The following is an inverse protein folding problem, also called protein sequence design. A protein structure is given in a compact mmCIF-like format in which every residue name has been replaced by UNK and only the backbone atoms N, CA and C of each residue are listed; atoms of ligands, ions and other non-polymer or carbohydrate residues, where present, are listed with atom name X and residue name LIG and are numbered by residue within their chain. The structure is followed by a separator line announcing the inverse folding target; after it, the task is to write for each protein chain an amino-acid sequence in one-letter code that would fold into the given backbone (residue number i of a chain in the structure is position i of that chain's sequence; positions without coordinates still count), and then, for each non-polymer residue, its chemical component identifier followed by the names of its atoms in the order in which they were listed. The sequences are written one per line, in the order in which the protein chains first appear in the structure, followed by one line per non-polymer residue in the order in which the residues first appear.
data_IF_808507997960
#
_entry.id   IF_808507997960
#
_cell.length_a   1.000
_cell.length_b   1.000
_cell.length_c   1.000
_cell.angle_alpha   90.00
_cell.angle_beta   90.00
_cell.angle_gamma   90.00
#
_symmetry.space_group_name_H-M   'P 1'
#
loop_
_entity.id
_entity.type
_entity.pdbx_description
1 polymer ?
#
# COMPACT_ATOMS: atom_id res chain seq x y z
N UNK A 1 36.76 -6.60 -32.76
CA UNK A 1 35.42 -6.45 -32.81
C UNK A 1 34.61 -7.18 -31.80
N UNK A 2 34.29 -7.16 -30.76
CA UNK A 2 33.64 -8.62 -29.78
C UNK A 2 32.41 -9.14 -30.19
N UNK A 3 32.01 -10.00 -30.75
CA UNK A 3 30.61 -10.21 -31.00
C UNK A 3 29.62 -10.08 -29.54
N UNK A 4 29.17 -9.14 -29.21
CA UNK A 4 28.09 -9.85 -27.84
C UNK A 4 27.51 -11.28 -28.22
N UNK A 5 27.45 -11.90 -27.65
CA UNK A 5 26.97 -13.37 -27.35
C UNK A 5 25.56 -13.11 -27.15
N UNK A 6 24.82 -13.48 -28.38
CA UNK A 6 23.08 -13.70 -28.02
C UNK A 6 23.10 -14.28 -26.42
N UNK A 7 22.31 -13.95 -25.95
CA UNK A 7 21.55 -15.07 -24.50
C UNK A 7 20.38 -14.85 -24.72
N UNK A 8 20.29 -16.46 -24.41
CA UNK A 8 19.09 -17.88 -24.70
C UNK A 8 17.87 -17.15 -23.68
N UNK A 9 17.36 -16.69 -23.49
CA UNK A 9 15.84 -15.92 -22.82
C UNK A 9 14.83 -17.05 -22.92
N UNK A 10 14.17 -17.61 -21.97
CA UNK A 10 13.11 -18.48 -22.38
C UNK A 10 11.60 -17.67 -23.21
N UNK A 11 11.39 -17.63 -23.95
CA UNK A 11 10.15 -17.30 -24.66
C UNK A 11 8.63 -16.67 -24.04
N UNK A 12 8.37 -18.06 -23.59
CA UNK A 12 6.82 -17.90 -22.35
C UNK A 12 7.55 -16.76 -21.47
N UNK A 13 8.44 -17.10 -20.62
CA UNK A 13 9.03 -15.57 -19.83
C UNK A 13 8.84 -14.53 -20.52
N UNK A 14 9.50 -14.36 -21.62
CA UNK A 14 9.77 -12.83 -22.39
C UNK A 14 7.95 -12.43 -22.53
N UNK A 15 6.88 -13.35 -22.90
CA UNK A 15 5.76 -13.37 -23.69
C UNK A 15 4.69 -13.06 -22.32
N UNK A 16 5.34 -13.36 -21.16
CA UNK A 16 4.86 -13.13 -19.75
C UNK A 16 4.96 -11.63 -19.33
N UNK A 17 6.61 -11.42 -19.22
CA UNK A 17 7.23 -10.24 -18.92
C UNK A 17 5.99 -9.22 -19.72
N UNK A 18 5.83 -9.04 -21.28
CA UNK A 18 5.41 -8.30 -22.11
C UNK A 18 4.13 -8.00 -20.87
N UNK A 19 3.38 -9.31 -21.16
CA UNK A 19 2.29 -8.98 -20.21
C UNK A 19 1.75 -8.22 -19.03
N UNK A 20 3.01 -8.65 -18.17
CA UNK A 20 3.08 -8.20 -16.66
C UNK A 20 3.26 -6.45 -16.79
N UNK A 21 3.98 -6.12 -17.84
CA UNK A 21 4.11 -4.94 -18.08
C UNK A 21 2.98 -4.00 -18.38
N UNK A 22 2.39 -4.11 -18.39
CA UNK A 22 1.02 -3.29 -18.86
C UNK A 22 1.34 -2.12 -20.35
N UNK A 23 2.95 -2.30 -20.92
CA UNK A 23 2.81 -1.31 -21.66
C UNK A 23 2.14 -1.62 -23.27
N UNK A 24 1.54 -0.79 -23.89
CA UNK A 24 1.35 -0.89 -24.95
C UNK A 24 1.74 -1.06 -25.87
N UNK A 25 1.55 -2.30 -27.05
CA UNK A 25 2.35 -2.72 -27.76
C UNK A 25 2.88 -1.62 -28.66
N UNK A 26 2.53 -0.96 -28.94
CA UNK A 26 3.04 0.53 -30.22
C UNK A 26 4.70 0.28 -29.03
N UNK A 27 4.38 1.05 -27.35
CA UNK A 27 5.66 1.23 -26.96
C UNK A 27 6.84 0.32 -27.11
N UNK A 28 6.35 -0.88 -26.51
CA UNK A 28 7.04 -2.31 -26.79
C UNK A 28 7.88 -1.85 -27.80
N UNK A 29 7.18 -1.84 -28.80
CA UNK A 29 8.03 -1.88 -30.42
C UNK A 29 8.67 -0.72 -30.98
N UNK A 30 8.28 0.29 -30.37
CA UNK A 30 8.93 1.46 -30.72
C UNK A 30 10.56 1.30 -30.45
N UNK A 31 10.27 0.53 -28.86
CA UNK A 31 11.47 0.85 -27.77
C UNK A 31 12.59 -0.57 -28.60
N UNK A 32 11.63 -1.82 -28.53
CA UNK A 32 12.46 -3.01 -29.00
C UNK A 32 11.75 -3.70 -30.54
N UNK A 33 12.19 -3.06 -31.36
CA UNK A 33 11.53 -3.84 -33.07
C UNK A 33 11.83 -5.05 -33.03
N UNK A 34 12.81 -5.87 -32.47
CA UNK A 34 13.15 -7.06 -32.42
C UNK A 34 12.58 -8.35 -31.72
N UNK A 35 11.36 -7.82 -30.74
CA UNK A 35 11.04 -7.92 -29.74
C UNK A 35 10.12 -9.92 -30.11
N UNK A 36 9.93 -9.81 -31.43
CA UNK A 36 8.96 -10.71 -31.65
C UNK A 36 9.81 -11.42 -32.12
N UNK A 37 11.07 -11.34 -33.01
CA UNK A 37 11.80 -12.12 -33.16
C UNK A 37 12.68 -13.00 -32.00
N UNK A 38 12.40 -12.27 -30.61
CA UNK A 38 13.29 -13.23 -29.47
C UNK A 38 12.23 -13.82 -29.09
N UNK A 39 10.64 -13.40 -29.50
CA UNK A 39 9.24 -14.18 -28.37
C UNK A 39 9.53 -15.77 -30.12
N UNK A 40 9.96 -15.63 -31.09
CA UNK A 40 9.65 -17.02 -32.10
C UNK A 40 11.35 -17.39 -32.03
N UNK A 41 12.39 -17.10 -31.20
CA UNK A 41 13.59 -18.05 -31.17
C UNK A 41 14.20 -17.30 -32.63
N UNK A 42 13.68 -16.51 -33.27
CA UNK A 42 14.75 -16.12 -34.56
C UNK A 42 15.79 -15.34 -34.50
N UNK A 43 15.83 -14.68 -33.33
CA UNK A 43 17.07 -13.91 -33.03
C UNK A 43 16.98 -13.95 -31.90
N UNK A 44 18.61 -13.44 -30.80
CA UNK A 44 18.43 -13.48 -29.79
C UNK A 44 19.02 -12.26 -29.25
N UNK A 45 17.93 -11.80 -27.72
CA UNK A 45 18.84 -10.12 -27.26
C UNK A 45 20.02 -10.47 -26.68
N UNK A 46 21.00 -9.40 -26.98
CA UNK A 46 22.06 -9.13 -25.89
C UNK A 46 22.08 -9.00 -24.83
N UNK A 47 22.86 -9.63 -23.45
CA UNK A 47 22.44 -9.33 -22.06
C UNK A 47 22.30 -7.73 -21.76
N UNK A 48 22.77 -6.94 -23.02
CA UNK A 48 22.84 -5.37 -22.34
C UNK A 48 21.17 -5.36 -22.89
N UNK A 49 20.46 -5.77 -24.07
CA UNK A 49 19.03 -5.66 -24.01
C UNK A 49 17.78 -6.73 -23.73
N UNK A 50 18.51 -7.39 -22.68
CA UNK A 50 17.66 -7.65 -21.46
C UNK A 50 18.25 -7.40 -19.99
N UNK A 51 18.69 -6.22 -19.95
CA UNK A 51 19.28 -5.24 -18.56
C UNK A 51 17.89 -4.26 -19.35
N UNK A 52 17.93 -3.73 -20.72
CA UNK A 52 17.43 -2.66 -20.92
C UNK A 52 15.72 -2.70 -20.88
N UNK A 53 15.57 -4.57 -21.24
CA UNK A 53 13.86 -5.18 -20.99
C UNK A 53 13.58 -4.61 -19.68
N UNK A 54 14.47 -5.25 -18.64
CA UNK A 54 14.14 -5.34 -17.20
C UNK A 54 13.97 -3.95 -16.86
N UNK A 55 14.70 -2.66 -17.02
CA UNK A 55 14.16 -1.38 -17.05
C UNK A 55 13.35 -0.79 -17.76
N UNK A 56 12.85 -1.49 -18.49
CA UNK A 56 11.63 -1.09 -19.05
C UNK A 56 10.49 -1.32 -18.87
N UNK A 57 10.10 -2.66 -18.48
CA UNK A 57 9.13 -3.91 -18.12
C UNK A 57 8.99 -3.81 -16.53
N UNK A 58 10.04 -2.78 -16.02
CA UNK A 58 10.39 -2.43 -14.60
C UNK A 58 10.33 -4.32 -13.66
N UNK A 59 10.96 -5.03 -14.61
CA UNK A 59 10.94 -6.81 -13.88
C UNK A 59 12.43 -7.07 -13.74
N UNK A 60 12.58 -7.38 -12.80
CA UNK A 60 13.94 -7.87 -11.99
C UNK A 60 15.02 -8.72 -13.05
N UNK A 61 16.16 -8.20 -13.55
CA UNK A 61 16.75 -8.76 -14.08
C UNK A 61 16.72 -10.24 -14.40
N UNK A 62 16.96 -11.26 -12.88
CA UNK A 62 17.37 -12.60 -12.84
C UNK A 62 16.25 -13.15 -13.33
N UNK A 63 14.82 -12.79 -13.44
CA UNK A 63 13.63 -12.95 -13.68
C UNK A 63 13.75 -13.76 -15.58
N UNK A 64 13.75 -12.78 -16.76
CA UNK A 64 14.16 -13.24 -17.76
C UNK A 64 15.21 -14.39 -17.80
N UNK A 65 15.49 -15.44 -16.80
CA UNK A 65 16.68 -15.79 -16.70
C UNK A 65 16.14 -17.24 -16.37
N UNK A 66 15.10 -17.39 -15.75
CA UNK A 66 13.82 -18.33 -15.26
C UNK A 66 13.45 -19.48 -16.26
N UNK A 67 13.75 -20.98 -16.01
CA UNK A 67 13.37 -21.75 -16.99
C UNK A 67 11.79 -22.06 -17.56
N UNK A 68 10.79 -21.41 -16.54
CA UNK A 68 9.76 -20.94 -17.03
C UNK A 68 9.33 -19.68 -16.76
N UNK A 69 7.77 -19.12 -16.93
CA UNK A 69 7.47 -18.41 -16.36
C UNK A 69 7.31 -18.43 -15.15
N UNK A 70 8.14 -17.48 -14.41
CA UNK A 70 7.17 -17.80 -12.62
C UNK A 70 5.81 -17.85 -12.54
N UNK A 71 6.09 -19.08 -11.46
CA UNK A 71 4.06 -19.61 -11.90
C UNK A 71 3.38 -18.52 -11.78
N UNK A 72 2.75 -17.90 -12.46
CA UNK A 72 1.78 -16.76 -12.19
C UNK A 72 1.18 -16.89 -10.84
N UNK A 73 1.93 -15.58 -9.81
CA UNK A 73 0.94 -15.83 -8.40
C UNK A 73 -0.30 -14.70 -9.40
N UNK A 74 -0.98 -15.22 -9.07
CA UNK A 74 -2.49 -15.05 -9.78
C UNK A 74 -2.54 -13.86 -8.36
N UNK A 75 -2.25 -12.37 -8.95
CA UNK A 75 -2.15 -11.48 -7.70
C UNK A 75 -3.67 -11.94 -7.02
N UNK A 76 -3.16 -12.25 -6.08
CA UNK A 76 -4.28 -12.14 -4.81
C UNK A 76 -3.63 -11.48 -3.75
N UNK A 77 -2.83 -10.11 -4.10
CA UNK A 77 -3.44 -9.24 -3.74
C UNK A 77 -4.16 -8.64 -4.84
N UNK A 78 -5.58 -8.51 -3.73
CA UNK A 78 -6.77 -8.08 -4.66
C UNK A 78 -6.26 -6.74 -5.64
N UNK A 79 -6.21 -7.17 -6.74
CA UNK A 79 -6.23 -5.96 -8.23
C UNK A 79 -7.64 -5.29 -8.05
N UNK A 80 -8.80 -6.06 -7.25
CA UNK A 80 -10.16 -5.37 -7.07
C UNK A 80 -10.31 -4.00 -6.99
N UNK A 81 -9.57 -3.77 -5.79
CA UNK A 81 -9.97 -2.24 -4.98
C UNK A 81 -9.60 -1.46 -6.51
N UNK A 82 -8.35 -1.86 -6.86
CA UNK A 82 -7.59 -1.15 -7.65
C UNK A 82 -8.43 -1.32 -9.46
N UNK A 83 -8.95 -2.32 -9.93
CA UNK A 83 -9.55 -1.85 -11.24
C UNK A 83 -10.73 -1.13 -11.83
N UNK A 84 -10.89 -0.59 -10.17
CA UNK A 84 -12.40 0.56 -11.26
C UNK A 84 -11.26 2.22 -11.11
N UNK A 85 -10.11 2.08 -10.60
CA UNK A 85 -9.50 2.96 -10.06
C UNK A 85 -8.07 2.82 -11.29
N UNK A 86 -7.82 1.70 -11.44
CA UNK A 86 -6.49 1.65 -12.35
C UNK A 86 -6.25 2.21 -14.03
N UNK A 87 -7.65 1.88 -14.63
CA UNK A 87 -7.49 2.98 -15.71
C UNK A 87 -7.28 4.44 -15.84
N UNK A 88 -8.24 5.15 -14.71
CA UNK A 88 -8.00 6.64 -14.46
C UNK A 88 -6.66 7.05 -13.92
N UNK A 89 -5.78 6.12 -12.86
CA UNK A 89 -4.69 6.48 -12.11
C UNK A 89 -3.54 6.63 -13.09
N UNK A 90 -2.80 7.76 -12.46
CA UNK A 90 -1.86 8.67 -13.14
C UNK A 90 -0.56 7.43 -13.26
N UNK A 91 0.59 7.83 -14.19
CA UNK A 91 1.47 6.55 -14.51
C UNK A 91 2.28 7.02 -13.13
N UNK A 92 2.74 7.86 -12.59
CA UNK A 92 3.11 7.93 -10.94
C UNK A 92 3.02 7.27 -9.99
N UNK A 93 1.53 6.85 -9.76
CA UNK A 93 0.42 6.05 -8.68
C UNK A 93 1.01 4.64 -8.95
N UNK A 94 0.62 4.19 -10.59
CA UNK A 94 0.66 2.60 -10.52
C UNK A 94 2.24 2.80 -10.84
N UNK A 95 3.11 3.05 -10.95
CA UNK A 95 4.32 2.92 -10.98
C UNK A 95 4.82 2.76 -8.92
N UNK A 96 4.52 3.47 -8.41
CA UNK A 96 4.23 3.34 -6.91
C UNK A 96 3.90 2.26 -6.26
N UNK A 97 3.11 1.63 -6.80
CA UNK A 97 2.15 0.80 -6.73
C UNK A 97 2.67 -0.86 -7.17
N UNK A 98 3.40 -0.85 -8.23
CA UNK A 98 3.93 -2.07 -8.97
C UNK A 98 5.54 -2.34 -8.01
N UNK A 99 6.04 -0.69 -7.89
CA UNK A 99 7.26 -1.02 -7.03
C UNK A 99 6.83 -1.24 -5.22
N UNK A 100 6.02 -0.92 -4.67
CA UNK A 100 5.49 -1.68 -3.47
C UNK A 100 4.52 -3.05 -3.68
N UNK A 101 4.13 -3.74 -5.00
CA UNK A 101 3.43 -4.97 -4.86
C UNK A 101 4.92 -5.80 -5.00
N UNK A 102 6.17 -5.31 -5.58
CA UNK A 102 7.23 -6.10 -5.52
C UNK A 102 8.07 -6.13 -4.47
N UNK A 103 7.79 -5.28 -3.85
CA UNK A 103 7.93 -5.21 -2.46
C UNK A 103 7.72 -6.29 -1.29
N UNK A 104 6.17 -6.29 -1.41
CA UNK A 104 5.24 -6.74 -0.79
C UNK A 104 5.56 -8.33 -0.98
N UNK A 105 5.57 -8.75 -2.15
CA UNK A 105 5.90 -10.16 -2.34
C UNK A 105 7.41 -11.04 -2.58
N UNK A 106 8.36 -10.12 -2.43
CA UNK A 106 9.61 -10.50 -1.82
C UNK A 106 9.66 -10.43 0.10
N UNK A 107 8.72 -9.79 0.54
CA UNK A 107 8.59 -9.96 1.89
C UNK A 107 7.93 -10.93 2.46
N UNK A 108 6.68 -11.38 1.56
CA UNK A 108 6.02 -12.42 1.81
C UNK A 108 6.85 -13.84 1.90
N UNK A 109 7.70 -13.79 0.47
CA UNK A 109 7.95 -14.93 0.17
C UNK A 109 9.15 -15.24 1.18
N UNK A 110 9.90 -14.33 1.91
CA UNK A 110 10.93 -13.58 3.49
C UNK A 110 10.12 -14.17 4.54
N UNK A 111 9.02 -13.98 4.76
CA UNK A 111 8.53 -13.97 6.16
C UNK A 111 7.68 -15.50 5.74
N UNK A 112 7.02 -16.30 4.33
CA UNK A 112 7.09 -17.48 4.49
C UNK A 112 8.14 -18.71 4.87
N UNK A 113 9.19 -18.41 4.15
CA UNK A 113 10.26 -18.58 4.44
C UNK A 113 10.96 -19.15 5.75
N UNK A 114 10.66 -18.27 6.87
CA UNK A 114 11.07 -17.84 8.08
C UNK A 114 9.30 -18.76 8.93
N UNK A 115 8.86 -18.95 8.78
CA UNK A 115 7.60 -20.05 8.73
C UNK A 115 6.65 -18.51 9.66
N UNK A 116 6.81 -17.56 9.45
CA UNK A 116 5.51 -16.82 9.73
C UNK A 116 4.09 -17.15 9.59
N UNK A 117 3.31 -16.72 10.18
CA UNK A 117 1.77 -16.80 9.53
C UNK A 117 0.99 -15.68 9.75
N UNK A 118 -0.35 -15.81 9.67
CA UNK A 118 -1.07 -14.60 9.50
C UNK A 118 -0.84 -13.46 10.96
N UNK A 119 -1.22 -12.51 10.32
CA UNK A 119 -0.44 -11.52 11.83
C UNK A 119 -1.52 -11.74 12.77
N UNK A 120 -1.14 -11.54 14.02
CA UNK A 120 -1.65 -12.12 15.47
C UNK A 120 -2.89 -11.08 15.44
N UNK A 121 -1.91 -9.82 15.40
CA UNK A 121 -3.21 -9.04 15.67
C UNK A 121 -4.88 -8.91 14.52
N UNK A 122 -4.41 -9.55 13.27
CA UNK A 122 -5.83 -9.36 12.33
C UNK A 122 -6.42 -10.30 13.21
N UNK A 123 -5.87 -11.69 13.61
CA UNK A 123 -7.02 -12.67 14.30
C UNK A 123 -7.04 -12.66 15.68
N UNK A 124 -6.80 -11.72 16.34
CA UNK A 124 -7.21 -11.00 17.87
C UNK A 124 -8.26 -10.40 17.62
N UNK A 125 -8.34 -9.36 16.59
CA UNK A 125 -9.48 -8.40 16.00
C UNK A 125 -10.27 -9.21 15.59
N UNK A 126 -10.16 -10.24 14.80
CA UNK A 126 -11.30 -11.09 13.88
C UNK A 126 -12.24 -11.63 14.66
N UNK A 127 -11.60 -12.24 15.85
CA UNK A 127 -12.12 -12.54 17.36
C UNK A 127 -12.97 -12.10 18.10
N UNK A 128 -12.96 -10.94 18.09
CA UNK A 128 -13.84 -9.83 18.76
C UNK A 128 -14.68 -9.19 17.89
N UNK A 129 -14.49 -8.93 16.55
CA UNK A 129 -15.17 -7.99 15.66
C UNK A 129 -16.44 -8.98 15.55
N UNK A 130 -17.24 -8.23 15.26
CA UNK A 130 -18.83 -8.61 14.74
C UNK A 130 -19.27 -7.64 13.73
N UNK A 131 -19.87 -8.22 12.20
CA UNK A 131 -20.59 -7.25 11.62
C UNK A 131 -22.02 -6.54 12.10
N UNK A 132 -21.81 -4.81 12.03
CA UNK A 132 -22.72 -4.06 12.81
C UNK A 132 -22.09 -3.60 13.81
N UNK A 133 -20.88 -3.99 14.65
CA UNK A 133 -20.94 -3.16 15.68
C UNK A 133 -21.08 -1.67 15.87
N UNK A 134 -21.01 -1.03 16.36
CA UNK A 134 -21.04 0.36 16.50
C UNK A 134 -19.53 1.13 16.45
N UNK A 135 -19.00 1.75 15.48
CA UNK A 135 -17.70 2.57 15.47
C UNK A 135 -16.81 3.03 16.78
N UNK A 136 -17.59 3.28 18.23
CA UNK A 136 -16.92 3.44 18.99
C UNK A 136 -16.42 1.56 19.88
N UNK A 137 -17.43 1.02 19.44
CA UNK A 137 -17.42 -0.25 20.02
C UNK A 137 -15.87 -0.92 19.17
N UNK A 138 -15.97 -0.58 18.17
CA UNK A 138 -14.75 -0.83 17.51
C UNK A 138 -13.15 -0.21 17.48
N UNK A 139 -13.34 0.92 17.38
CA UNK A 139 -12.71 1.49 18.37
C UNK A 139 -11.77 1.64 19.77
N UNK A 140 -12.35 0.93 20.55
CA UNK A 140 -12.15 0.66 21.69
C UNK A 140 -11.58 -0.90 21.56
N UNK A 141 -11.84 -1.86 20.81
CA UNK A 141 -11.44 -2.84 20.97
C UNK A 141 -10.24 -2.91 20.57
N UNK A 142 -9.86 -1.80 19.05
CA UNK A 142 -8.68 -1.75 18.26
C UNK A 142 -7.49 -0.69 19.20
N UNK A 143 -7.99 0.22 20.33
CA UNK A 143 -7.18 0.56 21.00
C UNK A 143 -6.70 -0.21 22.01
N UNK A 144 -7.55 -0.99 22.97
CA UNK A 144 -7.56 -2.79 23.77
C UNK A 144 -6.40 -3.30 23.27
N UNK A 145 -6.15 -3.53 21.91
CA UNK A 145 -5.43 -4.89 21.17
C UNK A 145 -4.54 -4.25 20.87
N UNK A 146 -4.11 -2.66 20.48
CA UNK A 146 -2.69 -1.91 20.55
C UNK A 146 -1.99 -1.16 21.74
N UNK A 147 -2.56 -2.14 22.41
CA UNK A 147 -2.57 -1.25 24.24
C UNK A 147 -1.92 0.03 24.35
N UNK A 148 -2.68 1.23 23.29
CA UNK A 148 -2.93 2.61 23.33
C UNK A 148 -2.75 3.12 24.38
N UNK A 149 -1.30 4.01 24.80
CA UNK A 149 -0.89 4.75 25.87
C UNK A 149 -1.43 6.12 25.71
N UNK A 150 -2.71 6.70 25.65
CA UNK A 150 -3.07 7.76 25.57
C UNK A 150 -2.45 9.03 26.53
N UNK A 151 -1.93 8.70 28.03
CA UNK A 151 -1.09 9.32 28.05
C UNK A 151 0.35 9.74 27.99
N UNK A 152 0.74 8.51 27.29
CA UNK A 152 1.86 8.91 25.97
C UNK A 152 2.14 10.07 25.52
N UNK A 153 0.43 9.78 24.26
CA UNK A 153 0.39 10.28 23.38
C UNK A 153 0.01 11.64 23.51
N UNK A 154 -0.15 12.08 24.85
CA UNK A 154 -0.24 13.99 25.37
C UNK A 154 0.93 14.45 26.15
N UNK A 155 1.92 13.29 25.95
CA UNK A 155 3.06 13.86 26.25
C UNK A 155 3.86 14.21 24.75
N UNK A 156 3.33 14.08 23.91
CA UNK A 156 4.18 14.72 22.52
C UNK A 156 4.08 16.09 22.43
N UNK A 157 5.30 16.59 22.05
CA UNK A 157 5.38 18.02 21.52
C UNK A 157 4.98 18.21 20.67
N UNK A 158 5.63 17.36 19.58
CA UNK A 158 5.21 17.72 18.01
C UNK A 158 4.08 16.43 17.22
N UNK A 159 3.70 16.82 16.41
CA UNK A 159 2.96 15.71 15.86
C UNK A 159 3.44 14.50 14.95
N UNK A 160 4.91 15.11 14.66
CA UNK A 160 6.38 13.99 14.29
C UNK A 160 6.42 12.76 15.19
N UNK A 161 5.96 13.27 16.16
CA UNK A 161 6.53 12.23 17.13
C UNK A 161 5.42 11.27 17.57
N UNK A 162 4.36 11.83 16.91
CA UNK A 162 2.69 11.00 17.20
C UNK A 162 2.62 10.29 16.24
N UNK A 163 3.28 10.60 15.06
CA UNK A 163 3.17 10.01 13.77
C UNK A 163 4.42 8.71 14.16
N UNK A 164 5.29 9.31 13.97
CA UNK A 164 6.26 8.00 14.41
C UNK A 164 6.12 7.11 15.55
N UNK A 165 5.15 7.27 16.80
CA UNK A 165 4.53 6.15 17.77
C UNK A 165 3.66 5.38 16.80
N UNK A 166 2.50 6.05 16.20
CA UNK A 166 1.76 4.88 15.48
C UNK A 166 2.89 4.14 14.35
N UNK A 167 3.71 4.17 14.02
CA UNK A 167 4.56 3.85 12.83
C UNK A 167 5.25 2.61 13.60
N UNK A 168 6.03 3.16 14.51
CA UNK A 168 7.01 2.29 15.54
C UNK A 168 6.03 1.15 15.84
N UNK A 169 4.85 1.58 16.16
CA UNK A 169 3.82 0.53 16.61
C UNK A 169 2.84 -0.31 15.69
N UNK A 170 2.95 -0.42 14.27
CA UNK A 170 2.61 -1.21 13.43
C UNK A 170 3.23 -1.52 12.77
N UNK A 171 4.90 -1.16 12.54
CA UNK A 171 6.11 -1.56 12.31
C UNK A 171 6.43 -3.33 13.30
N UNK A 172 6.10 -2.83 14.91
CA UNK A 172 6.21 -3.92 15.64
C UNK A 172 4.79 -5.28 15.51
N UNK A 173 3.70 -4.80 15.17
CA UNK A 173 2.84 -5.36 14.52
C UNK A 173 2.78 -6.50 13.35
N UNK A 174 4.33 -6.22 12.63
CA UNK A 174 4.22 -6.72 11.29
C UNK A 174 3.65 -6.25 9.93
N UNK A 175 3.38 -4.65 10.37
CA UNK A 175 2.77 -4.11 9.24
C UNK A 175 4.01 -2.92 8.53
N UNK A 176 4.14 -3.50 7.34
CA UNK A 176 5.18 -2.34 7.14
C UNK A 176 4.81 -0.79 6.67
N UNK A 177 5.29 -0.42 6.98
CA UNK A 177 5.23 1.64 6.66
C UNK A 177 6.46 1.76 5.54
N UNK A 178 5.85 2.65 4.25
CA UNK A 178 6.43 3.04 3.33
C UNK A 178 6.08 4.71 3.34
N UNK A 179 7.29 5.30 3.42
CA UNK A 179 7.00 6.82 2.82
C UNK A 179 7.78 7.53 1.85
N UNK A 180 7.28 8.18 0.73
CA UNK A 180 7.53 8.75 -0.80
C UNK A 180 7.28 9.66 -0.88
N UNK A 181 7.36 10.78 -1.21
CA UNK A 181 6.60 11.80 -1.64
C UNK A 181 7.07 12.16 -3.16
N UNK A 182 7.71 11.06 -3.90
CA UNK A 182 8.26 10.96 -5.13
C UNK A 182 7.85 9.30 -5.90
N UNK A 183 7.94 9.38 -7.29
CA UNK A 183 8.01 8.16 -7.80
C UNK A 183 9.60 7.75 -7.66
N UNK A 184 9.71 6.69 -6.81
CA UNK A 184 11.05 5.76 -6.60
C UNK A 184 11.99 6.67 -5.93
N UNK A 185 12.90 6.61 -6.34
CA UNK A 185 14.09 8.22 -6.13
C UNK A 185 14.33 9.32 -7.23
N UNK A 186 13.25 9.67 -8.06
CA UNK A 186 13.08 11.03 -8.53
C UNK A 186 11.84 11.80 -8.33
N UNK A 187 13.24 12.62 -7.95
CA UNK A 187 12.82 13.88 -7.64
C UNK A 187 11.32 14.80 -8.09
N UNK A 188 11.85 14.32 -9.32
CA UNK A 188 11.08 15.53 -10.95
C UNK A 188 9.57 14.84 -10.70
N UNK A 189 9.36 13.43 -10.47
CA UNK A 189 8.11 13.12 -10.13
C UNK A 189 7.62 13.22 -9.08
N UNK A 190 7.03 14.33 -9.12
CA UNK A 190 5.96 14.21 -7.70
C UNK A 190 4.96 13.11 -7.39
N UNK A 191 4.45 12.43 -6.61
CA UNK A 191 3.60 12.11 -6.02
C UNK A 191 2.10 13.49 -5.94
N UNK A 192 1.13 13.03 -6.59
CA UNK A 192 -0.21 13.72 -6.56
C UNK A 192 -1.26 13.50 -5.41
N UNK A 193 -1.06 14.65 -4.13
CA UNK A 193 -1.47 14.84 -3.14
C UNK A 193 -3.75 14.33 -3.49
N UNK A 194 -3.70 14.92 -4.03
CA UNK A 194 -5.12 15.32 -5.01
C UNK A 194 -5.54 13.45 -5.37
N UNK A 195 -4.91 12.82 -5.78
CA UNK A 195 -5.12 11.74 -6.37
C UNK A 195 -4.83 10.39 -5.54
N UNK A 196 -3.88 10.62 -4.39
CA UNK A 196 -3.95 9.97 -3.13
C UNK A 196 -3.16 10.43 -1.95
N UNK A 197 -3.64 10.18 -0.89
CA UNK A 197 -3.03 10.35 0.58
C UNK A 197 -2.01 9.22 0.90
N UNK A 198 -2.33 7.99 0.86
CA UNK A 198 -2.44 6.72 1.13
C UNK A 198 -2.87 6.04 0.74
N UNK A 199 -2.50 4.71 0.84
CA UNK A 199 -2.92 3.67 0.12
C UNK A 199 -2.45 2.38 0.64
N UNK A 200 -3.22 1.09 1.30
CA UNK A 200 -2.74 0.07 1.76
C UNK A 200 -2.66 -0.87 0.49
N UNK A 201 -1.79 -1.88 1.00
CA UNK A 201 -1.45 -3.15 0.05
C UNK A 201 -2.19 -4.40 1.48
N UNK A 202 -3.23 -5.28 1.43
CA UNK A 202 -3.27 -6.09 2.22
C UNK A 202 -2.98 -7.35 2.07
N UNK A 203 -2.29 -7.83 2.82
CA UNK A 203 -1.90 -9.18 2.99
C UNK A 203 -1.76 -10.08 4.51
N UNK A 204 -2.28 -11.29 4.17
CA UNK A 204 -2.38 -11.89 5.83
C UNK A 204 -0.80 -11.78 6.33
N UNK A 205 0.38 -12.00 5.82
CA UNK A 205 1.36 -12.01 6.15
C UNK A 205 2.44 -11.05 6.14
N UNK A 206 2.11 -10.12 5.46
CA UNK A 206 2.85 -8.52 4.70
C UNK A 206 2.01 -7.58 4.30
N UNK A 207 1.28 -7.01 5.41
CA UNK A 207 0.73 -6.00 4.58
C UNK A 207 1.66 -4.86 4.71
N UNK A 208 1.20 -3.78 3.55
CA UNK A 208 2.08 -2.80 3.51
C UNK A 208 0.97 -1.15 3.74
N UNK A 209 1.56 -0.42 4.20
CA UNK A 209 0.63 1.05 4.39
C UNK A 209 1.70 1.79 3.69
N UNK A 210 1.60 2.61 2.72
CA UNK A 210 2.02 3.69 1.76
C UNK A 210 1.78 5.08 2.17
N UNK A 211 2.43 5.71 2.43
CA UNK A 211 2.22 6.91 2.83
C UNK A 211 2.84 7.88 2.00
N UNK A 212 1.90 9.09 0.98
CA UNK A 212 2.64 10.28 0.99
C UNK A 212 2.94 11.03 1.21
N UNK A 213 4.35 11.29 1.17
CA UNK A 213 5.22 11.99 2.05
C UNK A 213 4.60 13.99 1.91
N UNK A 214 3.88 14.38 0.89
CA UNK A 214 3.45 15.20 0.37
C UNK A 214 2.22 15.81 0.83
N UNK A 215 1.78 15.17 1.97
CA UNK A 215 0.91 15.31 3.13
C UNK A 215 1.28 15.99 3.56
N UNK A 216 0.37 16.85 4.87
CA UNK A 216 0.55 17.56 5.67
C UNK A 216 0.76 16.27 6.71
N UNK A 217 2.07 16.86 7.70
CA UNK A 217 2.07 15.65 9.32
C UNK A 217 1.22 15.11 9.96
N UNK A 218 -0.30 16.14 10.16
CA UNK A 218 -1.36 15.44 10.43
C UNK A 218 -2.42 14.98 9.65
N UNK A 219 -2.35 14.89 8.21
CA UNK A 219 -2.99 14.32 7.38
C UNK A 219 -2.23 12.88 7.23
N UNK A 220 -0.79 13.03 7.76
CA UNK A 220 -0.02 11.67 7.70
C UNK A 220 -0.62 10.59 8.85
N UNK A 221 -0.76 11.39 9.89
CA UNK A 221 -1.43 10.68 11.23
C UNK A 221 -2.48 9.96 10.97
N UNK A 222 -3.86 10.52 9.97
CA UNK A 222 -4.57 10.26 9.95
C UNK A 222 -4.81 9.22 9.06
N UNK A 223 -3.69 9.07 8.06
CA UNK A 223 -4.16 8.42 6.95
C UNK A 223 -3.31 7.02 7.57
N UNK A 224 -2.13 7.14 8.37
CA UNK A 224 -1.42 5.44 8.93
C UNK A 224 -2.24 4.99 9.33
N UNK A 225 -3.21 5.71 10.59
CA UNK A 225 -4.49 5.26 11.44
C UNK A 225 -6.23 4.56 10.81
N UNK A 226 -5.83 5.03 9.68
CA UNK A 226 -6.64 4.53 8.80
C UNK A 226 -6.55 3.97 7.72
N UNK A 227 -5.71 3.41 7.36
CA UNK A 227 -5.01 2.60 6.59
C UNK A 227 -4.85 1.52 6.96
N UNK A 228 -4.48 1.51 8.59
CA UNK A 228 -4.64 0.31 9.67
C UNK A 228 -5.99 -0.25 9.79
N UNK A 229 -7.02 0.65 10.05
CA UNK A 229 -8.42 0.03 10.37
C UNK A 229 -8.72 -0.90 9.06
N UNK A 230 -8.26 -0.50 8.08
CA UNK A 230 -8.64 -1.36 6.76
C UNK A 230 -8.04 -2.43 6.54
N UNK A 231 -6.80 -2.56 7.38
CA UNK A 231 -6.09 -3.98 7.64
C UNK A 231 -6.49 -4.85 8.22
N UNK A 232 -7.11 -4.23 9.34
CA UNK A 232 -7.76 -4.86 10.33
C UNK A 232 -9.53 -5.42 9.97
N UNK A 233 -10.44 -4.62 9.44
CA UNK A 233 -11.44 -5.04 9.00
C UNK A 233 -11.49 -5.99 7.94
N UNK A 234 -10.51 -5.89 7.22
CA UNK A 234 -9.58 -6.80 6.24
C UNK A 234 -11.23 -6.87 4.85
N UNK A 235 -11.63 -5.62 4.83
CA UNK A 235 -12.25 -5.66 3.64
C UNK A 235 -11.81 -4.80 2.45
N UNK A 236 -11.48 -5.89 1.28
CA UNK A 236 -11.51 -5.92 0.35
C UNK A 236 -12.80 -4.24 -0.22
N UNK A 237 -13.03 -3.36 -0.59
CA UNK A 237 -14.23 -2.13 -0.58
C UNK A 237 -14.72 -2.82 -1.84
N UNK A 238 -15.69 -3.86 -2.22
CA UNK A 238 -15.89 -4.14 -3.37
C UNK A 238 -16.70 -5.40 -3.08
N UNK A 239 -17.69 -5.92 -1.99
CA UNK A 239 -18.87 -6.21 -2.64
C UNK A 239 -20.35 -5.34 -1.98
N UNK A 240 -20.38 -4.29 -1.79
CA UNK A 240 -21.77 -4.02 -1.29
C UNK A 240 -21.93 -2.73 -2.49
N UNK A 241 -23.05 -2.33 -2.96
CA UNK A 241 -24.02 -1.30 -4.02
C UNK A 241 -23.27 -0.24 -3.41
N UNK A 242 -23.37 0.75 -4.90
CA UNK A 242 -22.48 2.06 -4.33
C UNK A 242 -22.79 2.88 -3.23
N UNK A 243 -23.78 2.77 -2.76
CA UNK A 243 -24.15 3.42 -1.42
C UNK A 243 -23.20 2.90 -0.59
N UNK A 244 -23.26 1.68 -0.05
CA UNK A 244 -22.30 0.96 0.66
C UNK A 244 -20.81 1.09 0.97
N UNK A 245 -20.35 1.59 -0.53
CA UNK A 245 -18.94 1.99 -0.24
C UNK A 245 -18.70 3.29 0.12
N UNK A 246 -20.09 4.09 0.30
CA UNK A 246 -19.74 5.22 0.74
C UNK A 246 -20.12 5.08 2.44
N UNK A 247 -20.60 4.24 3.07
CA UNK A 247 -21.00 3.61 4.29
C UNK A 247 -19.99 3.18 4.89
N UNK A 248 -19.09 2.11 4.31
CA UNK A 248 -17.62 1.69 4.79
C UNK A 248 -16.68 2.56 5.20
N UNK A 249 -16.73 3.37 4.46
CA UNK A 249 -15.76 4.37 4.54
C UNK A 249 -16.28 5.39 5.28
N UNK A 250 -17.06 5.66 5.13
CA UNK A 250 -17.53 6.82 6.65
C UNK A 250 -17.32 5.72 8.26
N UNK A 251 -17.97 4.75 8.05
CA UNK A 251 -17.66 4.23 9.07
C UNK A 251 -15.89 4.21 9.57
N UNK A 252 -15.24 3.79 8.88
CA UNK A 252 -13.84 3.76 9.04
C UNK A 252 -13.18 4.91 9.11
N UNK A 253 -13.89 6.24 8.78
CA UNK A 253 -13.25 7.37 9.22
C UNK A 253 -13.86 8.02 10.71
N UNK A 254 -15.08 7.11 11.46
CA UNK A 254 -15.58 7.74 12.44
C UNK A 254 -14.84 6.24 13.16
N UNK A 255 -13.92 5.09 13.16
CA UNK A 255 -13.76 4.43 13.99
C UNK A 255 -12.04 5.13 13.96
N UNK A 256 -11.22 6.10 12.96
CA UNK A 256 -9.94 6.25 12.74
C UNK A 256 -10.02 7.66 13.19
N UNK A 257 -11.42 8.50 13.55
CA UNK A 257 -11.57 9.90 14.34
C UNK A 257 -11.25 9.44 15.93
N UNK A 258 -12.32 8.29 16.48
CA UNK A 258 -12.44 7.78 17.78
C UNK A 258 -11.29 7.21 18.30
N UNK A 259 -10.73 6.87 17.68
CA UNK A 259 -8.83 6.39 18.03
C UNK A 259 -7.97 7.54 18.00
N UNK A 260 -7.94 8.39 17.14
CA UNK A 260 -7.01 9.79 17.28
C UNK A 260 -7.59 10.84 18.31
N UNK A 261 -8.99 10.86 18.35
CA UNK A 261 -9.77 11.85 19.30
C UNK A 261 -10.46 11.40 20.44
N UNK A 262 -10.63 11.07 21.63
CA UNK A 262 -11.70 9.88 21.97
C UNK A 262 -12.57 10.85 21.83
N UNK A 263 -14.26 10.62 21.58
CA UNK A 263 -15.44 11.52 21.82
C UNK A 263 -15.42 11.52 23.67
N UNK A 264 -15.54 10.82 24.59
CA UNK A 264 -15.57 10.86 26.22
C UNK A 264 -14.30 11.86 26.42
N UNK A 265 -12.85 11.36 25.96
CA UNK A 265 -11.88 12.77 26.53
C UNK A 265 -12.58 14.03 26.11
N UNK A 266 -12.75 14.65 24.90
CA UNK A 266 -13.32 15.63 24.38
C UNK A 266 -13.88 16.00 25.12
N UNK A 267 -15.08 15.44 25.40
CA UNK A 267 -16.08 15.82 26.39
C UNK A 267 -15.81 16.23 27.89
N UNK A 268 -14.56 15.58 28.54
CA UNK A 268 -14.80 16.02 29.31
C UNK A 268 -13.78 17.60 29.55
N UNK A 269 -13.58 17.86 28.50
CA UNK A 269 -13.23 19.47 28.42
C UNK A 269 -13.94 19.75 27.84
N UNK A 270 -15.12 19.47 27.37
CA UNK A 270 -16.30 20.49 26.91
C UNK A 270 -16.91 20.98 27.76
N UNK A 271 -17.30 22.86 27.92
CA UNK A 271 -18.14 23.35 29.02
C UNK A 271 -18.93 24.08 27.92
N UNK A 272 -20.30 23.70 28.43
CA UNK A 272 -21.58 24.22 27.54
C UNK A 272 -21.66 25.30 27.26
N UNK A 273 -20.91 26.23 29.11
CA UNK A 273 -21.44 27.82 28.86
C UNK A 273 -20.11 28.65 28.07
N UNK A 274 -19.22 28.27 27.64
CA UNK A 274 -18.36 28.33 26.76
C UNK A 274 -19.08 28.58 25.04
N UNK A 275 -18.63 29.61 24.16
CA UNK A 275 -18.49 29.50 23.12
C UNK A 275 -18.06 28.17 22.00
N UNK A 276 -18.53 27.88 21.52
CA UNK A 276 -18.09 26.58 21.09
C UNK A 276 -17.02 26.34 19.62
N UNK A 277 -17.00 27.98 19.01
CA UNK A 277 -15.54 28.38 18.70
C UNK A 277 -14.35 28.72 19.16
N UNK A 278 -14.72 28.92 20.05
CA UNK A 278 -13.01 28.89 21.16
C UNK A 278 -13.02 28.16 21.90
N UNK A 279 -14.02 27.35 22.22
CA UNK A 279 -13.17 26.00 22.72
C UNK A 279 -12.58 24.99 21.86
N UNK A 280 -12.98 24.82 20.46
CA UNK A 280 -12.64 24.29 19.16
C UNK A 280 -10.68 24.89 19.66
N UNK A 281 -10.72 26.06 19.22
CA UNK A 281 -9.68 26.44 19.38
C UNK A 281 -8.86 26.26 20.88
N UNK A 282 -9.31 26.27 21.37
CA UNK A 282 -8.11 25.76 22.70
C UNK A 282 -8.06 24.18 22.79
N UNK A 283 -9.01 23.30 22.02
CA UNK A 283 -8.91 21.76 21.96
C UNK A 283 -7.77 21.47 21.09
N UNK A 284 -8.09 22.48 19.35
CA UNK A 284 -7.23 21.83 18.31
C UNK A 284 -5.79 21.67 18.56
N UNK A 285 -5.19 22.93 19.58
CA UNK A 285 -3.50 23.20 20.03
C UNK A 285 -2.94 21.74 20.54
#
# INVERSE_FOLDING_TARGET
MTQEKGVKINPDVLKWAIKESGKSEFEIINKFPKIDNWIIEEDLPTFKKIEDLSNFFKIPLGYFFLSEPPKSFKFKADFRSINNVFPKASKNLKETIIDMSQRQNWLIEYREKLGYEDLEINRKFNELYQQHMNYMEVAKIIVDLIDLDYAKVESFKTINEYYNYFRNMLEQLGISVFQNGVVGNNTHRKLDLEEFRAFVLIDKIAPIIFINSCDSQSGKVFSIVHEFVHILLGEDDIITEEDNITKNERYINNITAEILAPKCYLLSFWNKEIDYINQISILSK
#
